data_IF_762945097038
#
_entry.id   IF_762945097038
#
_cell.length_a   1.000
_cell.length_b   1.000
_cell.length_c   1.000
_cell.angle_alpha   90.00
_cell.angle_beta   90.00
_cell.angle_gamma   90.00
#
_symmetry.space_group_name_H-M   'P 1'
#
loop_
_entity.id
_entity.type
_entity.pdbx_description
1 polymer ?
#
# COMPACT_ATOMS: atom_id res chain seq x y z
N UNK A 1 -49.87 38.60 46.14
CA UNK A 1 -50.19 37.71 45.12
C UNK A 1 -49.54 37.14 43.93
N UNK A 2 -49.52 38.46 43.41
CA UNK A 2 -48.98 39.06 41.45
C UNK A 2 -47.04 38.46 41.64
N UNK A 3 -46.74 38.65 42.65
CA UNK A 3 -44.96 38.71 42.60
C UNK A 3 -44.97 37.16 43.14
N UNK A 4 -45.26 36.12 43.59
CA UNK A 4 -44.82 34.96 44.14
C UNK A 4 -44.87 34.23 42.47
N UNK A 5 -46.41 34.58 42.06
CA UNK A 5 -45.94 33.76 40.80
C UNK A 5 -45.27 33.62 39.61
N UNK A 6 -45.21 34.83 39.48
CA UNK A 6 -44.17 35.38 38.35
C UNK A 6 -42.60 34.70 38.79
N UNK A 7 -42.39 34.66 39.75
CA UNK A 7 -40.98 34.28 40.34
C UNK A 7 -40.98 32.46 40.09
N UNK A 8 -42.24 32.61 40.62
CA UNK A 8 -42.48 30.51 40.52
C UNK A 8 -42.44 30.26 38.57
N UNK A 9 -43.04 31.32 38.12
CA UNK A 9 -42.63 31.00 36.44
C UNK A 9 -41.51 31.09 35.90
N UNK A 10 -40.84 32.53 36.55
CA UNK A 10 -38.98 32.34 36.38
C UNK A 10 -38.33 31.01 36.31
N UNK A 11 -39.06 30.67 37.17
CA UNK A 11 -37.91 29.32 38.09
C UNK A 11 -38.06 28.56 37.32
N UNK A 12 -39.54 27.76 36.64
CA UNK A 12 -39.99 26.52 36.05
C UNK A 12 -39.21 26.77 34.72
N UNK A 13 -39.32 28.54 34.32
CA UNK A 13 -38.05 28.51 32.61
C UNK A 13 -37.02 28.17 32.45
N UNK A 14 -36.49 28.64 34.03
CA UNK A 14 -34.63 28.16 34.14
C UNK A 14 -34.59 26.61 34.13
N UNK A 15 -35.82 26.14 34.72
CA UNK A 15 -35.49 24.90 34.99
C UNK A 15 -35.70 23.85 33.69
N UNK A 16 -36.42 24.16 32.81
CA UNK A 16 -36.67 23.66 31.63
C UNK A 16 -35.63 23.97 30.80
N UNK A 17 -35.05 24.95 30.60
CA UNK A 17 -34.14 25.66 29.99
C UNK A 17 -32.79 25.16 30.25
N UNK A 18 -32.47 24.59 31.42
CA UNK A 18 -31.17 23.52 31.78
C UNK A 18 -31.60 22.33 31.85
N UNK A 19 -32.82 21.80 32.00
CA UNK A 19 -32.84 20.12 31.50
C UNK A 19 -32.62 20.47 29.63
N UNK A 20 -32.86 21.13 29.07
CA UNK A 20 -33.02 20.75 27.73
C UNK A 20 -31.89 20.94 27.56
N UNK A 21 -30.82 22.23 27.83
CA UNK A 21 -29.55 22.01 27.66
C UNK A 21 -28.73 21.09 28.03
N UNK A 22 -28.69 20.39 29.18
CA UNK A 22 -28.27 19.19 28.81
C UNK A 22 -28.57 18.05 28.77
N UNK A 23 -30.28 17.69 27.87
CA UNK A 23 -30.18 17.03 27.36
C UNK A 23 -29.43 17.32 25.49
N UNK A 24 -29.87 18.28 25.49
CA UNK A 24 -28.89 19.19 23.98
C UNK A 24 -27.09 18.30 23.84
N UNK A 25 -26.77 19.21 25.02
CA UNK A 25 -25.23 18.57 25.58
C UNK A 25 -25.35 16.99 25.14
N UNK A 26 -26.08 16.38 26.00
CA UNK A 26 -25.92 15.12 26.14
C UNK A 26 -26.26 14.31 24.55
N UNK A 27 -27.23 14.74 24.18
CA UNK A 27 -27.29 14.61 22.36
C UNK A 27 -25.88 14.80 21.42
N UNK A 28 -25.87 15.88 21.82
CA UNK A 28 -24.52 16.10 20.80
C UNK A 28 -23.33 15.94 21.45
N UNK A 29 -22.95 15.63 22.73
CA UNK A 29 -21.87 14.88 23.14
C UNK A 29 -21.80 13.37 22.71
N UNK A 30 -22.91 12.93 23.63
CA UNK A 30 -22.75 11.36 23.62
C UNK A 30 -23.58 10.81 22.30
N UNK A 31 -24.51 11.60 22.21
CA UNK A 31 -25.87 11.02 20.76
C UNK A 31 -25.47 10.90 19.68
N UNK A 32 -24.80 12.39 19.40
CA UNK A 32 -24.01 12.79 17.90
C UNK A 32 -22.65 12.38 18.17
N UNK A 33 -22.00 12.68 19.38
CA UNK A 33 -20.40 11.95 19.71
C UNK A 33 -20.31 10.02 19.53
N UNK A 34 -21.47 9.42 20.10
CA UNK A 34 -21.39 8.19 19.98
C UNK A 34 -22.17 7.54 18.42
N UNK A 35 -22.67 8.37 17.76
CA UNK A 35 -22.46 8.32 16.22
C UNK A 35 -21.66 8.68 15.14
N UNK A 36 -20.86 9.78 15.63
CA UNK A 36 -19.83 10.16 15.03
C UNK A 36 -18.41 8.84 15.37
N UNK A 37 -18.90 7.89 16.65
CA UNK A 37 -18.19 6.85 17.39
C UNK A 37 -18.63 6.00 17.04
N UNK A 38 -19.64 5.65 16.69
CA UNK A 38 -20.47 4.28 15.58
C UNK A 38 -20.44 4.72 14.81
N UNK A 39 -19.64 5.49 13.74
CA UNK A 39 -18.86 5.98 12.40
C UNK A 39 -18.56 4.09 12.16
N UNK A 40 -19.40 3.28 11.10
CA UNK A 40 -19.51 1.91 11.07
C UNK A 40 -18.65 1.15 11.01
N UNK A 41 -18.33 0.59 12.03
CA UNK A 41 -16.72 -0.09 12.46
C UNK A 41 -16.79 -1.30 11.76
N UNK A 42 -17.29 -1.74 10.87
CA UNK A 42 -17.48 -3.15 9.95
C UNK A 42 -16.69 -2.67 9.20
N UNK A 43 -15.65 -3.70 9.18
CA UNK A 43 -14.61 -3.26 8.33
C UNK A 43 -14.68 -4.74 7.61
N UNK A 44 -15.34 -5.20 7.68
CA UNK A 44 -15.83 -6.82 6.69
C UNK A 44 -15.92 -6.05 5.47
N UNK A 45 -15.83 -7.04 4.43
CA UNK A 45 -15.25 -6.46 3.12
C UNK A 45 -14.11 -7.22 2.45
N UNK A 46 -14.05 -7.67 1.11
CA UNK A 46 -12.90 -7.52 0.06
C UNK A 46 -11.93 -6.21 -0.17
N UNK A 47 -11.01 -6.38 0.36
CA UNK A 47 -10.05 -4.98 -0.02
C UNK A 47 -8.69 -5.29 -0.35
N UNK A 48 -8.51 -4.53 -1.35
CA UNK A 48 -7.06 -4.52 -2.20
C UNK A 48 -6.36 -3.35 -2.24
N UNK A 49 -4.87 -3.65 -2.09
CA UNK A 49 -4.14 -2.42 -1.99
C UNK A 49 -2.65 -2.94 -3.07
N UNK A 50 -2.29 -1.62 -3.88
CA UNK A 50 -1.20 -2.00 -4.62
C UNK A 50 0.20 -1.85 -3.45
N UNK A 51 1.38 -2.31 -3.48
CA UNK A 51 2.30 -2.12 -3.06
C UNK A 51 2.95 -2.21 -4.14
N UNK A 52 4.11 -0.86 -3.91
CA UNK A 52 4.65 -0.16 -4.67
C UNK A 52 6.47 -0.54 -4.77
N UNK A 53 6.47 -1.15 -5.98
CA UNK A 53 8.20 -1.74 -6.04
C UNK A 53 8.88 -0.41 -6.83
N UNK A 54 8.68 0.28 -7.38
CA UNK A 54 8.94 1.48 -8.23
C UNK A 54 10.95 1.45 -7.77
N UNK A 55 10.45 1.92 -6.41
CA UNK A 55 11.83 2.95 -6.02
C UNK A 55 12.41 1.57 -5.65
N UNK A 56 12.71 0.41 -5.12
CA UNK A 56 13.10 -0.55 -4.81
C UNK A 56 13.80 -1.49 -6.14
N UNK A 57 13.10 -1.81 -6.90
CA UNK A 57 13.49 -2.25 -8.41
C UNK A 57 14.60 -0.95 -9.12
N UNK A 58 14.37 -0.07 -8.73
CA UNK A 58 14.76 1.53 -10.03
C UNK A 58 16.33 1.11 -8.79
N UNK A 59 16.74 1.24 -7.48
CA UNK A 59 18.01 0.75 -6.69
C UNK A 59 18.60 -0.22 -7.01
N UNK A 60 17.89 -1.59 -7.15
CA UNK A 60 18.58 -2.78 -7.74
C UNK A 60 19.10 -2.74 -8.97
N UNK A 61 18.38 -2.34 -10.09
CA UNK A 61 18.57 -2.04 -10.88
C UNK A 61 19.99 -0.92 -10.99
N UNK A 62 19.95 -0.14 -10.55
CA UNK A 62 21.11 1.12 -10.60
C UNK A 62 21.90 0.62 -10.12
N UNK A 63 21.86 -0.05 -8.75
CA UNK A 63 23.37 -1.07 -8.19
C UNK A 63 24.40 -1.90 -8.91
N UNK A 64 23.14 -2.12 -9.58
CA UNK A 64 23.68 -3.53 -10.72
C UNK A 64 24.75 -3.35 -11.68
N UNK A 65 23.80 -1.92 -12.24
CA UNK A 65 24.66 -1.10 -13.15
C UNK A 65 25.59 -0.07 -12.83
N UNK A 66 25.82 0.24 -11.50
CA UNK A 66 27.42 0.93 -10.99
C UNK A 66 28.23 0.00 -11.28
N UNK A 67 28.11 -1.44 -10.91
CA UNK A 67 29.25 -2.27 -11.18
C UNK A 67 29.55 -2.19 -12.41
N UNK A 68 29.46 -2.08 -13.26
CA UNK A 68 29.69 -2.03 -14.83
C UNK A 68 29.94 -0.57 -14.82
N UNK A 69 31.54 -0.47 -14.77
CA UNK A 69 32.03 0.65 -14.48
C UNK A 69 31.33 2.02 -15.71
N UNK A 70 31.69 3.53 -14.64
CA UNK A 70 31.22 5.04 -15.28
C UNK A 70 30.19 4.66 -15.68
N UNK A 71 28.63 4.47 -15.36
CA UNK A 71 27.23 4.83 -15.53
C UNK A 71 27.30 6.16 -15.05
N UNK A 72 27.07 7.04 -15.59
CA UNK A 72 26.36 8.39 -14.82
C UNK A 72 24.63 8.23 -14.94
N UNK A 73 23.98 6.81 -14.56
CA UNK A 73 22.71 7.12 -14.41
C UNK A 73 22.30 7.68 -12.87
N UNK A 74 21.43 8.35 -12.80
CA UNK A 74 20.90 8.88 -11.26
C UNK A 74 19.65 8.02 -10.96
N UNK A 75 19.53 8.05 -9.87
CA UNK A 75 18.13 7.47 -9.12
C UNK A 75 16.69 7.84 -9.69
N UNK A 76 16.62 9.00 -9.99
CA UNK A 76 15.52 9.90 -10.36
C UNK A 76 15.77 9.09 -11.87
N UNK A 77 16.32 9.42 -12.89
CA UNK A 77 16.17 8.17 -13.98
C UNK A 77 15.77 7.45 -14.14
N UNK A 78 16.78 6.56 -13.13
CA UNK A 78 15.70 4.90 -13.17
C UNK A 78 14.55 4.89 -12.74
N UNK A 79 14.19 5.43 -11.74
CA UNK A 79 12.78 5.40 -11.71
C UNK A 79 11.98 6.07 -12.79
N UNK A 80 12.36 6.48 -13.37
CA UNK A 80 11.84 7.80 -14.64
C UNK A 80 11.15 6.48 -15.42
N UNK A 81 12.08 5.41 -15.65
CA UNK A 81 12.02 4.10 -16.85
C UNK A 81 11.09 3.23 -16.07
N UNK A 82 11.16 2.89 -14.54
CA UNK A 82 10.70 1.85 -13.61
C UNK A 82 9.28 2.10 -12.89
N UNK A 83 8.56 3.01 -13.91
CA UNK A 83 6.77 3.63 -13.34
C UNK A 83 6.24 2.60 -13.28
N UNK A 84 4.81 2.78 -12.08
CA UNK A 84 3.89 1.95 -12.38
C UNK A 84 4.28 0.66 -11.66
N UNK A 85 5.59 -0.27 -11.07
CA UNK A 85 5.71 -1.28 -10.82
C UNK A 85 4.71 -1.67 -9.22
N UNK A 86 3.83 -2.01 -9.27
CA UNK A 86 2.70 -2.56 -8.32
C UNK A 86 2.73 -4.15 -8.25
N UNK A 87 2.86 -4.38 -6.86
CA UNK A 87 1.88 -5.70 -6.43
C UNK A 87 0.98 -5.99 -5.66
N UNK A 88 -0.45 -6.56 -6.40
CA UNK A 88 -1.55 -6.61 -5.54
C UNK A 88 -1.72 -7.72 -4.20
N UNK A 89 -2.09 -6.89 -3.19
CA UNK A 89 -2.03 -7.09 -1.84
C UNK A 89 -3.67 -7.63 -1.76
N UNK A 90 -4.23 -8.80 -1.35
CA UNK A 90 -5.91 -8.67 -0.76
C UNK A 90 -5.82 -8.75 0.40
N UNK A 91 -7.30 -8.18 1.25
CA UNK A 91 -7.11 -8.41 2.53
C UNK A 91 -8.57 -8.86 2.79
N UNK A 92 -8.87 -9.95 3.03
CA UNK A 92 -10.44 -10.32 3.54
C UNK A 92 -10.86 -9.92 4.75
N UNK A 93 -11.76 -8.92 5.43
CA UNK A 93 -12.23 -8.88 6.73
C UNK A 93 -13.92 -9.40 6.80
N UNK A 94 -13.47 -10.76 7.67
CA UNK A 94 -14.90 -11.04 8.26
C UNK A 94 -15.26 -10.89 9.35
N UNK A 95 -16.65 -9.42 9.83
CA UNK A 95 -16.42 -9.88 11.27
C UNK A 95 -17.80 -10.91 11.61
N UNK A 96 -17.30 -11.18 13.29
CA UNK A 96 -17.96 -12.10 13.68
C UNK A 96 -18.05 -11.70 15.06
N UNK A 97 -18.17 -10.74 15.21
CA UNK A 97 -18.70 -10.11 16.95
C UNK A 97 -18.39 -8.36 16.80
N UNK A 98 -18.64 -7.46 17.44
CA UNK A 98 -18.75 -6.22 17.47
C UNK A 98 -17.62 -5.62 17.34
N UNK A 99 -16.78 -5.48 17.88
CA UNK A 99 -15.20 -5.32 17.66
C UNK A 99 -14.16 -6.56 16.86
N UNK A 100 -15.00 -7.59 16.84
CA UNK A 100 -13.68 -9.02 16.02
C UNK A 100 -14.35 -9.79 15.22
N UNK A 101 -13.50 -10.43 14.49
CA UNK A 101 -13.24 -10.97 13.42
C UNK A 101 -12.13 -11.49 12.87
N UNK A 102 -12.47 -12.44 11.32
CA UNK A 102 -11.29 -13.32 11.09
C UNK A 102 -10.87 -12.09 9.99
N UNK A 103 -9.47 -12.25 9.67
CA UNK A 103 -8.82 -11.78 8.48
C UNK A 103 -8.17 -13.11 7.40
N UNK A 104 -8.14 -12.42 6.60
CA UNK A 104 -7.15 -13.24 5.33
C UNK A 104 -6.38 -12.57 5.02
N UNK A 105 -5.32 -12.70 4.32
CA UNK A 105 -4.25 -11.61 3.50
C UNK A 105 -3.60 -12.66 2.61
N UNK A 106 -3.42 -12.22 1.20
CA UNK A 106 -2.84 -12.99 0.25
C UNK A 106 -2.24 -11.88 -0.60
N UNK A 107 -1.07 -12.40 -1.30
CA UNK A 107 -0.53 -11.83 -2.66
C UNK A 107 -0.67 -12.56 -3.66
N UNK A 108 -1.57 -12.63 -5.00
CA UNK A 108 -2.04 -13.28 -6.22
C UNK A 108 -0.20 -13.43 -6.85
N UNK A 109 -0.50 -14.57 -6.96
CA UNK A 109 0.77 -14.84 -7.82
C UNK A 109 1.09 -14.09 -9.31
N UNK A 110 0.01 -14.36 -9.89
CA UNK A 110 -0.25 -13.28 -11.06
C UNK A 110 -0.17 -11.54 -11.04
N UNK A 111 -0.55 -11.04 -9.85
CA UNK A 111 0.45 -9.79 -9.64
C UNK A 111 1.74 -9.69 -9.56
N UNK A 112 2.10 -10.96 -8.82
CA UNK A 112 3.45 -10.49 -8.72
C UNK A 112 4.46 -10.95 -10.25
N UNK A 113 4.41 -12.41 -10.55
CA UNK A 113 4.49 -12.23 -12.03
C UNK A 113 4.32 -11.02 -13.06
N UNK A 114 3.27 -10.45 -13.65
CA UNK A 114 3.14 -9.36 -14.13
C UNK A 114 3.85 -8.07 -13.36
N UNK A 115 3.85 -7.86 -12.08
CA UNK A 115 5.36 -7.12 -11.71
C UNK A 115 6.51 -6.93 -12.04
N UNK A 116 6.85 -8.35 -11.70
CA UNK A 116 8.26 -8.35 -11.84
C UNK A 116 8.52 -8.60 -13.90
N UNK A 117 7.69 -8.81 -14.11
CA UNK A 117 7.74 -9.02 -15.95
C UNK A 117 8.56 -7.51 -16.40
N UNK A 118 6.95 -6.80 -15.98
CA UNK A 118 7.28 -5.24 -16.09
C UNK A 118 8.35 -4.61 -15.86
N UNK A 119 9.00 -4.65 -14.52
CA UNK A 119 10.58 -4.45 -14.20
C UNK A 119 11.29 -4.61 -14.64
N UNK A 120 11.80 -6.24 -15.40
CA UNK A 120 12.50 -6.20 -16.23
C UNK A 120 12.31 -5.69 -17.79
N UNK A 121 11.03 -5.46 -18.04
CA UNK A 121 11.21 -4.73 -19.72
C UNK A 121 11.25 -3.27 -19.28
N UNK A 122 10.88 -2.69 -18.29
CA UNK A 122 11.45 -1.28 -18.05
C UNK A 122 12.93 -1.10 -17.89
N UNK A 123 13.72 -2.00 -17.51
CA UNK A 123 14.90 -2.56 -17.38
C UNK A 123 15.82 -2.45 -18.10
N UNK A 124 15.34 -3.48 -19.32
CA UNK A 124 15.54 -3.73 -20.87
C UNK A 124 15.82 -2.39 -21.47
N UNK A 125 14.75 -1.49 -21.36
CA UNK A 125 14.68 -0.02 -22.20
C UNK A 125 15.93 1.05 -21.61
N UNK A 126 16.05 0.92 -20.30
CA UNK A 126 17.19 1.85 -19.77
C UNK A 126 18.70 1.44 -20.31
N UNK A 127 18.48 -0.03 -19.72
CA UNK A 127 19.87 -0.97 -20.27
C UNK A 127 20.07 -0.82 -22.07
N UNK A 128 19.47 -0.77 -22.94
CA UNK A 128 19.80 -0.54 -24.08
C UNK A 128 20.36 0.84 -24.68
N UNK A 129 19.45 1.77 -23.76
CA UNK A 129 19.57 3.43 -23.80
C UNK A 129 21.23 3.37 -23.94
N UNK A 130 21.97 3.06 -22.39
CA UNK A 130 22.86 2.81 -22.02
C UNK A 130 24.04 2.07 -22.53
N UNK A 131 23.42 0.63 -23.33
CA UNK A 131 24.45 0.40 -24.68
C UNK A 131 24.65 1.51 -25.79
N UNK A 132 23.68 1.89 -26.07
CA UNK A 132 23.96 2.81 -26.99
C UNK A 132 24.76 3.84 -27.24
N UNK A 133 24.96 4.42 -25.69
CA UNK A 133 25.65 5.46 -25.17
C UNK A 133 27.15 4.98 -25.44
N UNK A 134 27.72 3.68 -25.03
CA UNK A 134 28.48 3.00 -24.49
C UNK A 134 29.14 2.55 -26.19
N UNK A 135 28.13 1.93 -27.23
CA UNK A 135 28.34 1.89 -28.50
C UNK A 135 29.10 3.14 -29.39
N UNK A 136 28.11 4.32 -28.65
CA UNK A 136 28.62 5.46 -29.41
C UNK A 136 30.29 6.24 -29.10
N UNK A 137 30.40 6.07 -27.08
CA UNK A 137 31.64 6.11 -26.89
C UNK A 137 33.18 5.47 -27.78
N UNK A 138 32.65 3.98 -27.93
CA UNK A 138 33.51 3.15 -28.58
C UNK A 138 33.88 3.48 -29.94
N UNK A 139 33.13 4.35 -30.63
CA UNK A 139 33.25 4.71 -32.13
C UNK A 139 32.29 3.69 -32.47
N UNK A 140 31.49 2.94 -32.04
CA UNK A 140 30.59 2.43 -33.49
C UNK A 140 29.89 3.09 -34.54
N UNK A 141 30.32 2.74 -35.34
CA UNK A 141 29.25 3.65 -36.92
C UNK A 141 28.33 2.72 -37.26
N UNK A 142 27.74 1.52 -36.59
CA UNK A 142 26.74 1.00 -37.29
C UNK A 142 25.81 1.77 -36.86
N UNK A 143 24.41 1.02 -36.96
CA UNK A 143 23.08 1.70 -36.68
C UNK A 143 22.83 1.33 -34.88
N UNK A 144 22.30 2.09 -34.17
CA UNK A 144 22.27 2.09 -33.26
C UNK A 144 20.88 2.39 -32.77
N UNK A 145 19.96 2.39 -33.44
CA UNK A 145 18.34 2.47 -32.90
C UNK A 145 18.15 1.18 -31.96
N UNK A 146 16.96 1.10 -31.56
CA UNK A 146 16.43 0.27 -31.04
C UNK A 146 16.26 -1.09 -30.99
N UNK A 147 16.17 -1.78 -32.39
CA UNK A 147 16.23 -2.56 -33.34
C UNK A 147 17.46 -3.15 -33.48
N UNK A 148 18.26 -2.42 -33.51
CA UNK A 148 19.69 -2.74 -34.35
C UNK A 148 20.51 -2.74 -32.99
N UNK A 149 20.16 -2.23 -31.76
CA UNK A 149 20.56 -2.93 -30.40
C UNK A 149 20.09 -4.20 -29.67
N UNK A 150 18.91 -4.41 -30.33
CA UNK A 150 18.03 -5.94 -29.72
C UNK A 150 18.97 -6.45 -30.25
N UNK A 151 18.79 -6.23 -31.71
CA UNK A 151 19.58 -7.34 -32.71
C UNK A 151 21.07 -7.78 -32.34
N UNK A 152 22.31 -6.66 -32.26
CA UNK A 152 23.28 -6.82 -31.38
C UNK A 152 23.60 -7.65 -29.77
N UNK A 153 22.40 -7.60 -28.71
CA UNK A 153 22.48 -8.18 -27.78
C UNK A 153 21.73 -9.86 -28.08
N UNK A 154 20.84 -9.91 -29.22
CA UNK A 154 20.29 -11.04 -29.40
C UNK A 154 21.63 -12.14 -30.41
N UNK A 155 22.54 -11.16 -31.07
CA UNK A 155 23.59 -11.92 -31.49
C UNK A 155 24.55 -12.52 -30.68
N UNK A 156 24.87 -11.40 -29.73
CA UNK A 156 25.73 -11.70 -28.65
C UNK A 156 25.85 -12.71 -27.47
N UNK A 157 24.38 -12.64 -27.20
CA UNK A 157 24.02 -13.52 -26.18
C UNK A 157 22.81 -14.65 -26.50
N UNK A 158 22.50 -14.80 -27.59
CA UNK A 158 21.52 -15.58 -27.99
C UNK A 158 20.16 -15.92 -27.41
N UNK A 159 19.71 -14.89 -27.08
CA UNK A 159 18.21 -14.13 -26.35
C UNK A 159 18.28 -12.81 -26.27
N UNK A 160 16.99 -12.16 -26.20
CA UNK A 160 16.36 -10.92 -26.16
C UNK A 160 16.84 -10.20 -24.90
N UNK A 161 17.27 -9.06 -24.64
CA UNK A 161 17.10 -8.09 -23.71
C UNK A 161 16.82 -8.37 -22.58
N UNK A 162 15.60 -8.52 -22.92
CA UNK A 162 14.53 -9.25 -21.70
C UNK A 162 14.93 -10.19 -20.83
N UNK A 163 15.09 -11.56 -21.90
CA UNK A 163 15.36 -12.74 -21.35
C UNK A 163 16.95 -12.39 -20.94
N UNK A 164 18.11 -11.89 -20.98
CA UNK A 164 19.56 -11.89 -20.74
C UNK A 164 19.13 -11.21 -19.32
N UNK A 165 18.78 -10.15 -19.18
CA UNK A 165 18.91 -9.31 -17.93
C UNK A 165 18.46 -10.43 -16.87
N UNK A 166 17.04 -11.17 -17.06
CA UNK A 166 16.07 -11.68 -16.32
C UNK A 166 17.14 -13.36 -16.13
N UNK A 167 18.35 -13.67 -16.84
CA UNK A 167 18.74 -15.00 -16.64
C UNK A 167 20.15 -14.39 -15.89
N UNK A 168 20.86 -13.34 -16.38
CA UNK A 168 22.00 -12.93 -15.92
C UNK A 168 22.39 -11.46 -14.93
N UNK A 169 20.75 -10.46 -14.96
CA UNK A 169 20.79 -9.38 -13.95
C UNK A 169 20.54 -9.94 -12.71
N UNK A 170 20.14 -9.01 -11.64
CA UNK A 170 19.64 -8.58 -10.25
C UNK A 170 18.51 -9.14 -10.13
N UNK A 171 17.92 -10.04 -8.76
CA UNK A 171 16.65 -10.15 -8.76
C UNK A 171 16.37 -8.46 -8.54
N UNK A 172 15.51 -8.40 -9.47
CA UNK A 172 15.27 -7.06 -9.30
C UNK A 172 13.57 -6.58 -8.48
N UNK A 173 12.76 -7.32 -7.73
CA UNK A 173 11.90 -7.54 -6.50
C UNK A 173 12.29 -8.47 -5.77
N UNK A 174 12.13 -8.04 -4.33
CA UNK A 174 11.88 -9.35 -3.03
C UNK A 174 11.05 -10.04 -3.88
N UNK A 175 11.86 -11.64 -3.72
CA UNK A 175 11.36 -12.78 -4.05
C UNK A 175 9.52 -13.50 -3.48
N UNK A 176 8.56 -13.82 -4.33
CA UNK A 176 7.49 -14.18 -4.48
C UNK A 176 7.69 -14.84 -2.36
N UNK A 177 8.51 -15.83 -1.91
CA UNK A 177 8.36 -16.06 -0.92
C UNK A 177 8.25 -14.91 0.20
N UNK A 178 9.49 -14.14 0.25
CA UNK A 178 9.40 -12.98 0.76
C UNK A 178 8.38 -12.00 1.11
N UNK A 179 8.28 -11.76 -0.29
CA UNK A 179 6.94 -10.82 0.26
C UNK A 179 5.70 -11.80 0.92
N UNK A 180 5.41 -12.84 0.40
CA UNK A 180 4.54 -13.77 1.34
C UNK A 180 4.83 -14.06 2.70
N UNK A 181 5.70 -14.31 3.07
CA UNK A 181 6.20 -14.35 4.66
C UNK A 181 5.84 -12.82 5.60
N UNK A 182 6.18 -11.74 4.36
CA UNK A 182 5.70 -10.22 5.28
C UNK A 182 4.45 -9.77 4.93
N UNK A 183 3.04 -10.51 4.01
CA UNK A 183 1.82 -9.81 3.65
C UNK A 183 0.74 -10.61 3.95
N UNK A 184 1.02 -12.37 3.59
CA UNK A 184 0.28 -13.25 4.13
C UNK A 184 0.55 -13.86 5.36
N UNK A 185 -1.30 -14.25 5.45
CA UNK A 185 -1.53 -15.03 6.50
C UNK A 185 -3.08 -14.99 6.98
N UNK A 186 -3.46 -15.45 8.03
CA UNK A 186 -4.81 -15.76 8.30
C UNK A 186 -4.68 -16.15 9.90
N UNK A 187 -5.94 -15.04 10.36
CA UNK A 187 -6.02 -15.46 11.75
C UNK A 187 -7.79 -14.78 12.14
N UNK A 188 -7.26 -14.10 13.45
CA UNK A 188 -8.38 -13.36 14.29
C UNK A 188 -7.82 -12.08 13.98
N UNK A 189 -8.70 -10.88 14.29
CA UNK A 189 -8.36 -9.27 14.66
C UNK A 189 -9.14 -9.08 15.82
N UNK A 190 -9.22 -7.75 16.69
CA UNK A 190 -9.65 -7.14 17.17
C UNK A 190 -9.45 -5.85 17.11
N UNK A 191 -10.53 -4.68 16.96
CA UNK A 191 -10.46 -3.76 17.10
C UNK A 191 -10.91 -2.88 18.26
N UNK A 192 -9.95 -2.29 19.15
CA UNK A 192 -9.89 -1.13 20.00
C UNK A 192 -9.91 0.31 19.67
N UNK A 193 -10.57 1.48 19.36
CA UNK A 193 -10.62 2.43 18.88
C UNK A 193 -10.78 2.71 17.31
N UNK A 194 -9.85 3.18 17.38
CA UNK A 194 -8.41 3.61 15.91
C UNK A 194 -7.28 2.03 15.56
N UNK A 195 -7.12 1.02 16.54
CA UNK A 195 -6.12 0.04 16.38
C UNK A 195 -7.13 -1.06 16.24
N UNK A 196 -6.21 -1.81 15.12
CA UNK A 196 -6.53 -2.69 14.84
C UNK A 196 -5.58 -4.37 14.73
N UNK A 197 -5.97 -5.34 15.88
CA UNK A 197 -5.15 -5.89 16.34
C UNK A 197 -5.12 -7.18 15.59
N UNK A 198 -4.30 -7.86 14.92
CA UNK A 198 -4.46 -8.95 13.95
C UNK A 198 -3.32 -9.73 14.41
N UNK A 199 -3.84 -11.32 15.32
CA UNK A 199 -3.48 -12.07 15.64
C UNK A 199 -3.03 -13.47 14.45
N UNK A 200 -1.94 -13.94 14.42
CA UNK A 200 -1.51 -14.49 13.50
C UNK A 200 -2.01 -16.39 13.42
N UNK A 201 -2.28 -17.48 12.99
CA UNK A 201 -2.29 -18.61 13.37
C UNK A 201 -1.36 -18.97 13.18
N UNK A 202 -0.49 -18.88 11.80
CA UNK A 202 0.70 -19.51 11.19
C UNK A 202 2.10 -18.70 12.37
N UNK A 203 2.99 -19.53 11.95
CA UNK A 203 4.54 -19.15 12.67
C UNK A 203 4.52 -19.24 14.14
N UNK A 204 3.87 -19.97 15.49
CA UNK A 204 3.79 -18.88 16.37
C UNK A 204 2.68 -17.55 16.85
N UNK A 205 2.42 -17.52 18.00
CA UNK A 205 1.21 -16.03 18.35
C UNK A 205 1.99 -15.09 17.38
N UNK A 206 2.27 -14.19 16.87
CA UNK A 206 2.65 -13.16 15.73
C UNK A 206 1.47 -12.23 15.79
N UNK A 207 1.63 -10.99 16.88
CA UNK A 207 0.71 -10.07 16.78
C UNK A 207 1.05 -9.21 16.01
N UNK A 208 -0.18 -8.42 15.28
CA UNK A 208 0.34 -6.89 14.99
C UNK A 208 -0.79 -6.07 14.89
N UNK A 209 -0.56 -4.70 15.49
CA UNK A 209 -1.01 -3.66 16.17
C UNK A 209 -1.06 -2.48 14.70
N UNK A 210 -2.07 -2.25 14.36
CA UNK A 210 -1.88 -1.06 13.28
C UNK A 210 -2.81 -0.11 13.76
N UNK A 211 -2.70 1.22 13.18
CA UNK A 211 -3.96 2.33 13.10
C UNK A 211 -4.88 1.76 11.83
N UNK A 212 -5.76 2.25 11.95
CA UNK A 212 -6.63 2.02 10.66
C UNK A 212 -7.77 3.43 10.69
N UNK A 213 -7.74 3.82 9.56
CA UNK A 213 -8.23 5.26 9.08
C UNK A 213 -9.83 4.26 7.94
N UNK A 214 -10.98 4.27 8.43
CA UNK A 214 -12.08 3.68 7.33
C UNK A 214 -12.47 4.92 7.01
N UNK A 215 -12.79 5.18 5.58
CA UNK A 215 -13.80 5.99 4.83
C UNK A 215 -14.35 6.02 4.06
N UNK A 216 -15.54 5.19 3.44
CA UNK A 216 -16.17 4.77 2.69
C UNK A 216 -15.97 3.50 2.13
N UNK A 217 -15.56 3.73 1.11
CA UNK A 217 -14.63 2.55 0.43
C UNK A 217 -13.16 1.92 0.25
N UNK A 218 -12.46 2.89 1.40
CA UNK A 218 -11.33 2.77 1.13
C UNK A 218 -10.83 2.77 3.10
N UNK A 219 -9.81 1.67 3.49
CA UNK A 219 -9.00 1.54 4.72
C UNK A 219 -7.66 1.82 4.60
N UNK A 220 -6.89 2.31 5.23
CA UNK A 220 -5.75 2.86 5.43
C UNK A 220 -5.40 1.96 6.58
N UNK A 221 -4.16 1.09 6.60
CA UNK A 221 -3.91 0.48 7.86
C UNK A 221 -2.19 1.17 7.80
N UNK A 222 -1.77 1.13 9.10
CA UNK A 222 -0.73 1.74 8.83
C UNK A 222 0.04 1.82 10.30
N UNK A 223 1.36 1.15 9.94
CA UNK A 223 1.78 0.84 11.70
C UNK A 223 3.07 2.61 12.24
N UNK A 224 2.16 2.84 13.28
CA UNK A 224 3.17 3.87 13.94
C UNK A 224 4.68 3.45 14.22
N UNK A 225 5.70 3.29 13.27
CA UNK A 225 7.05 3.05 13.38
C UNK A 225 7.60 4.71 13.44
N UNK A 226 8.67 4.75 14.37
CA UNK A 226 9.38 6.19 14.70
C UNK A 226 10.27 7.00 13.55
N UNK A 227 9.96 6.57 12.32
CA UNK A 227 10.80 6.89 11.01
C UNK A 227 9.49 7.40 9.91
N UNK A 228 8.62 7.27 10.21
CA UNK A 228 7.82 7.36 9.31
C UNK A 228 6.80 6.19 9.30
N UNK A 229 5.02 6.90 8.86
CA UNK A 229 3.85 5.61 8.01
C UNK A 229 4.35 4.82 7.52
N UNK A 230 4.70 3.86 7.38
CA UNK A 230 4.73 2.89 6.37
C UNK A 230 3.24 2.27 6.21
N UNK A 231 2.25 2.85 5.68
CA UNK A 231 0.83 1.63 5.37
C UNK A 231 0.79 1.89 3.75
N UNK A 232 0.04 0.64 4.20
CA UNK A 232 -1.52 0.57 2.79
C UNK A 232 -2.07 1.01 2.86
N UNK A 233 -3.09 1.27 1.77
CA UNK A 233 -4.44 1.77 1.35
C UNK A 233 -5.02 1.25 0.59
N UNK A 234 -5.92 0.71 1.36
CA UNK A 234 -6.85 -0.68 0.92
C UNK A 234 -8.16 -0.12 -0.05
N UNK A 235 -8.33 -0.66 -1.08
CA UNK A 235 -10.03 0.00 -1.35
C UNK A 235 -11.15 -1.09 -1.40
N UNK A 236 -11.94 -1.33 -1.14
CA UNK A 236 -13.30 -2.03 -1.36
C UNK A 236 -13.20 -2.89 -2.40
N UNK A 237 -13.08 -4.10 -3.02
CA UNK A 237 -13.78 -4.19 -4.20
C UNK A 237 -15.05 -4.28 -3.95
N UNK A 238 -16.13 -3.71 -5.04
CA UNK A 238 -17.28 -3.50 -5.42
C UNK A 238 -17.51 -4.86 -5.76
N UNK A 239 -18.72 -5.80 -5.32
CA UNK A 239 -18.99 -6.95 -6.25
C UNK A 239 -19.72 -6.62 -7.43
N UNK A 240 -19.25 -7.49 -8.28
CA UNK A 240 -19.31 -7.26 -9.41
C UNK A 240 -20.78 -7.91 -9.82
#
# INVERSE_FOLDING_TARGET
>A
MKKTVKNTVVILLILTLSVSTALLTYLYFFASGGRGLLRDKNLSGEWTADLDMTEQAAVTALSWLQDIEAVSISLEDMESYMQDLTIQVNLTLEQTGRSEGTFHCNIPTESYDACNQAAYEAFAVAFRELLTERLHMAGYTGDTDKEAVEALVTETFGMSTVSYLMTCGPDLLPSLEELQAQYEGSGTYETAEDILTRQFETGGAVTRAERFIRKDSTLILYEETGSGANGLIYVLKQPQ
#
